data_IF_457369161334
#
_entry.id   IF_457369161334
#
_cell.length_a   1.000
_cell.length_b   1.000
_cell.length_c   1.000
_cell.angle_alpha   90.00
_cell.angle_beta   90.00
_cell.angle_gamma   90.00
#
_symmetry.space_group_name_H-M   'P 1'
#
loop_
_entity.id
_entity.type
_entity.pdbx_description
1 polymer ?
#
# COMPACT_ATOMS: atom_id res chain seq x y z
N UNK A 1 10.38 6.72 -12.90
CA UNK A 1 9.86 7.92 -13.01
C UNK A 1 8.43 8.01 -12.13
N UNK A 2 8.32 9.02 -11.42
CA UNK A 2 7.12 9.42 -9.98
C UNK A 2 5.76 8.98 -11.14
N UNK A 3 5.54 7.74 -11.11
CA UNK A 3 3.50 8.37 -11.38
C UNK A 3 3.21 9.12 -10.67
N UNK A 4 2.26 10.08 -10.81
CA UNK A 4 1.25 10.71 -9.43
C UNK A 4 0.20 9.48 -9.58
N UNK A 5 0.22 8.33 -8.89
CA UNK A 5 -0.55 7.47 -8.61
C UNK A 5 -1.19 8.15 -7.15
N UNK A 6 -2.42 8.09 -6.79
CA UNK A 6 -2.78 8.18 -5.42
C UNK A 6 -2.15 7.14 -4.87
N UNK A 7 -1.66 7.26 -3.17
CA UNK A 7 -0.50 6.49 -2.43
C UNK A 7 0.52 5.92 -3.09
N UNK A 8 0.88 6.54 -4.40
CA UNK A 8 2.18 5.87 -5.04
C UNK A 8 2.30 4.59 -5.43
N UNK A 9 1.42 3.84 -5.65
CA UNK A 9 1.27 2.45 -5.94
C UNK A 9 1.86 2.33 -7.16
N UNK A 10 3.01 1.14 -7.46
CA UNK A 10 3.44 0.43 -8.35
C UNK A 10 4.83 1.36 -8.12
N UNK A 11 4.78 2.64 -8.11
CA UNK A 11 6.41 3.85 -8.18
C UNK A 11 7.14 3.40 -7.22
N UNK A 12 6.32 3.26 -5.88
CA UNK A 12 6.90 3.72 -4.44
C UNK A 12 7.40 1.77 -4.02
N UNK A 13 6.81 0.92 -4.77
CA UNK A 13 6.99 -0.55 -4.63
C UNK A 13 7.99 -1.08 -4.96
N UNK A 14 8.02 -0.45 -6.58
CA UNK A 14 9.51 -1.02 -7.23
C UNK A 14 10.83 0.07 -6.61
N UNK A 15 10.82 1.03 -6.33
CA UNK A 15 11.81 1.96 -5.60
C UNK A 15 12.33 1.31 -4.39
N UNK A 16 10.68 0.81 -3.23
CA UNK A 16 11.87 -0.18 -1.79
C UNK A 16 11.82 -0.87 -2.25
N UNK A 17 11.89 -1.85 -3.53
CA UNK A 17 12.31 -3.11 -3.64
C UNK A 17 13.69 -2.87 -4.19
N UNK A 18 13.92 -2.00 -5.04
CA UNK A 18 14.88 -1.91 -5.56
C UNK A 18 16.05 -1.36 -4.75
N UNK A 19 15.64 -0.69 -3.88
CA UNK A 19 16.31 -0.11 -2.61
C UNK A 19 17.08 -1.23 -1.45
N UNK A 20 16.24 -1.97 -1.31
CA UNK A 20 16.09 -3.28 -0.03
C UNK A 20 17.10 -4.52 -0.84
N UNK A 21 16.72 -4.44 -2.04
CA UNK A 21 18.13 -5.49 -3.04
C UNK A 21 19.22 -4.72 -2.72
N UNK A 22 19.63 -3.62 -2.98
CA UNK A 22 20.71 -2.74 -3.51
C UNK A 22 21.23 -2.39 -1.75
N UNK A 23 20.63 -2.92 -1.10
CA UNK A 23 21.27 -3.02 0.42
C UNK A 23 21.36 -4.31 0.76
N UNK A 24 21.53 -4.85 -0.34
CA UNK A 24 21.71 -6.59 -0.17
C UNK A 24 21.02 -7.39 0.28
N UNK A 25 19.49 -6.92 0.10
CA UNK A 25 18.49 -7.75 0.21
C UNK A 25 18.43 -8.80 -0.65
N UNK A 26 17.91 -10.22 -0.41
CA UNK A 26 17.46 -11.06 -1.77
C UNK A 26 16.26 -10.64 -2.39
N UNK A 27 16.16 -10.39 -3.64
CA UNK A 27 14.58 -10.20 -4.25
C UNK A 27 13.48 -10.50 -3.41
N UNK A 28 13.17 -11.88 -3.54
CA UNK A 28 11.70 -12.48 -3.68
C UNK A 28 11.44 -12.23 -1.65
N UNK A 29 12.23 -11.76 -0.70
CA UNK A 29 12.10 -11.29 0.56
C UNK A 29 12.24 -10.33 0.58
N UNK A 30 12.83 -9.31 -0.30
CA UNK A 30 12.66 -7.87 -0.20
C UNK A 30 11.35 -7.60 -0.66
N UNK A 31 10.80 -8.22 -1.79
CA UNK A 31 9.11 -7.99 -2.47
C UNK A 31 8.27 -7.97 -1.38
N UNK A 32 8.38 -9.19 -0.72
CA UNK A 32 7.80 -9.51 0.25
C UNK A 32 7.41 -8.92 1.28
N UNK A 33 8.22 -8.29 2.07
CA UNK A 33 8.65 -7.14 3.02
C UNK A 33 7.54 -5.47 2.44
N UNK A 34 8.03 -5.58 1.16
CA UNK A 34 7.35 -3.96 0.71
C UNK A 34 5.65 -4.21 0.84
N UNK A 35 5.39 -5.47 0.02
CA UNK A 35 4.03 -5.80 0.19
C UNK A 35 3.24 -5.80 1.39
N UNK A 36 3.97 -6.50 2.88
CA UNK A 36 3.42 -6.29 4.21
C UNK A 36 3.02 -5.35 4.50
N UNK A 37 4.81 -4.03 4.06
CA UNK A 37 4.62 -2.75 4.79
C UNK A 37 3.34 -1.94 3.87
N UNK A 38 2.91 -1.79 2.64
CA UNK A 38 1.92 -1.21 2.17
C UNK A 38 0.79 -1.85 2.28
N UNK A 39 0.42 -3.07 2.93
CA UNK A 39 -1.10 -3.62 4.04
C UNK A 39 -0.98 -3.12 5.20
N UNK A 40 0.44 -2.82 5.66
CA UNK A 40 0.14 -2.24 7.20
C UNK A 40 -0.24 -0.76 7.55
N UNK A 41 0.73 -0.21 6.34
CA UNK A 41 0.72 1.59 5.96
C UNK A 41 -0.45 2.07 5.12
N UNK A 42 -0.81 1.59 4.57
CA UNK A 42 -1.84 1.97 3.14
C UNK A 42 -3.15 1.25 3.91
N UNK A 43 -3.28 0.52 3.56
CA UNK A 43 -4.42 -1.04 3.72
C UNK A 43 -5.50 -0.75 4.76
N UNK A 44 -4.42 -1.17 5.66
CA UNK A 44 -4.82 -1.27 7.03
C UNK A 44 -5.77 0.11 7.76
N UNK A 45 -4.95 1.13 7.60
CA UNK A 45 -6.04 2.65 8.08
C UNK A 45 -7.16 2.77 7.08
N UNK A 46 -6.65 2.33 5.74
CA UNK A 46 -8.06 2.41 5.01
C UNK A 46 -9.71 2.15 5.28
N UNK A 47 -9.24 0.54 5.63
CA UNK A 47 -10.14 -0.49 6.22
C UNK A 47 -11.09 0.52 6.85
N UNK A 48 -10.71 0.99 7.91
CA UNK A 48 -12.08 1.44 9.21
C UNK A 48 -12.94 2.55 8.41
N UNK A 49 -12.35 3.28 7.00
CA UNK A 49 -13.28 4.45 6.49
C UNK A 49 -13.82 3.82 5.81
N UNK A 50 -13.26 2.71 4.80
CA UNK A 50 -14.11 2.16 3.92
C UNK A 50 -15.36 1.70 4.38
N UNK A 51 -15.38 0.88 5.55
CA UNK A 51 -16.18 -0.11 6.55
C UNK A 51 -17.01 0.78 6.60
N UNK A 52 -17.06 2.30 7.51
CA UNK A 52 -17.71 3.19 8.23
C UNK A 52 -18.56 4.10 6.78
N UNK A 53 -17.67 4.30 5.73
CA UNK A 53 -18.16 4.73 4.06
C UNK A 53 -19.48 3.52 4.08
N UNK A 54 -19.44 2.55 3.63
CA UNK A 54 -19.93 1.10 3.17
C UNK A 54 -21.29 1.09 4.37
N UNK A 55 -21.46 1.16 5.47
CA UNK A 55 -22.12 1.06 6.14
C UNK A 55 -23.31 2.64 6.14
N UNK A 56 -22.75 3.59 6.29
CA UNK A 56 -23.36 4.73 5.55
C UNK A 56 -24.47 4.74 4.80
N UNK A 57 -23.59 4.11 3.97
CA UNK A 57 -24.11 3.90 2.54
C UNK A 57 -25.45 2.98 2.44
N UNK A 58 -25.29 1.89 2.66
CA UNK A 58 -26.27 0.73 3.40
C UNK A 58 -27.28 1.71 4.36
N UNK A 59 -26.95 2.60 5.15
CA UNK A 59 -28.24 3.83 5.75
C UNK A 59 -28.77 4.65 5.25
N UNK A 60 -28.62 5.13 4.24
CA UNK A 60 -28.76 5.63 3.03
C UNK A 60 -28.50 7.37 4.04
N UNK A 61 -27.85 7.48 4.79
CA UNK A 61 -27.42 8.46 5.36
C UNK A 61 -26.30 9.41 4.25
N UNK A 62 -25.84 8.98 3.68
CA UNK A 62 -25.15 9.11 1.79
C UNK A 62 -25.40 8.56 0.95
#
# INVERSE_FOLDING_TARGET
>A
ALVPTPGGIGSVEAALVVALVAAGGAAAPATAVVVVFRLLTVWLPLLPGALTLAALVRMKVI
#
